data_IF_604227169838
#
_entry.id   IF_604227169838
#
_cell.length_a   1.000
_cell.length_b   1.000
_cell.length_c   1.000
_cell.angle_alpha   90.00
_cell.angle_beta   90.00
_cell.angle_gamma   90.00
#
_symmetry.space_group_name_H-M   'P 1'
#
loop_
_entity.id
_entity.type
_entity.pdbx_description
1 polymer ?
#
# COMPACT_ATOMS: atom_id res chain seq x y z
N UNK A 1 12.09 -12.66 -21.50
CA UNK A 1 12.40 -11.13 -21.50
C UNK A 1 13.27 -11.09 -20.84
N UNK A 2 14.17 -10.25 -20.72
CA UNK A 2 15.05 -9.86 -19.78
C UNK A 2 14.60 -9.21 -18.51
N UNK A 3 13.53 -8.82 -18.67
CA UNK A 3 12.88 -8.04 -17.18
C UNK A 3 11.70 -9.13 -16.97
N UNK A 4 11.79 -10.15 -16.90
CA UNK A 4 10.37 -10.99 -16.38
C UNK A 4 10.48 -10.52 -14.85
N UNK A 5 9.38 -10.74 -14.26
CA UNK A 5 9.59 -10.79 -12.57
C UNK A 5 9.93 -11.84 -11.71
N UNK A 6 9.90 -13.32 -12.80
CA UNK A 6 11.07 -14.29 -12.49
C UNK A 6 12.12 -14.50 -11.83
N UNK A 7 12.84 -13.61 -12.65
CA UNK A 7 14.22 -13.28 -12.47
C UNK A 7 14.82 -12.71 -10.91
N UNK A 8 13.71 -11.82 -10.76
CA UNK A 8 13.67 -11.17 -9.14
C UNK A 8 13.15 -11.46 -8.53
N UNK A 9 11.87 -12.51 -8.27
CA UNK A 9 11.29 -13.23 -7.28
C UNK A 9 12.28 -13.56 -6.38
N UNK A 10 11.16 -13.83 -5.13
CA UNK A 10 11.90 -14.77 -4.38
C UNK A 10 11.07 -16.33 -4.00
N UNK A 11 11.88 -17.20 -4.69
CA UNK A 11 11.12 -18.15 -4.74
C UNK A 11 10.57 -19.53 -3.38
N UNK A 12 11.51 -19.75 -2.52
CA UNK A 12 11.12 -19.88 -1.31
C UNK A 12 10.13 -19.16 -0.19
N UNK A 13 8.99 -19.19 -0.84
CA UNK A 13 8.00 -18.37 -0.35
C UNK A 13 7.31 -19.32 0.79
N UNK A 14 7.46 -18.55 2.05
CA UNK A 14 6.64 -19.24 3.50
C UNK A 14 5.03 -18.63 2.97
N UNK A 15 4.34 -19.91 3.23
CA UNK A 15 2.67 -19.77 2.70
C UNK A 15 2.14 -20.27 4.21
N UNK A 16 0.63 -19.67 4.28
CA UNK A 16 -0.06 -20.96 5.06
C UNK A 16 -1.27 -21.19 4.30
N UNK A 17 -1.93 -21.81 5.13
CA UNK A 17 -3.36 -22.08 4.50
C UNK A 17 -4.36 -21.62 5.68
N UNK A 18 -5.74 -21.49 4.68
CA UNK A 18 -6.76 -20.69 5.58
C UNK A 18 -7.29 -21.67 6.82
N UNK A 19 -6.72 -22.53 6.72
CA UNK A 19 -7.40 -23.38 8.46
C UNK A 19 -6.23 -23.25 9.47
N UNK A 20 -4.94 -23.05 8.93
CA UNK A 20 -4.01 -22.43 9.92
C UNK A 20 -4.37 -21.29 10.97
N UNK A 21 -3.79 -21.02 12.05
CA UNK A 21 -4.15 -20.02 13.39
C UNK A 21 -3.27 -19.09 12.59
N UNK A 22 -3.66 -17.76 13.37
CA UNK A 22 -3.44 -16.50 13.38
C UNK A 22 -2.16 -16.09 14.09
N UNK A 23 -2.02 -17.26 15.13
CA UNK A 23 -0.89 -17.40 16.13
C UNK A 23 0.56 -18.07 14.74
N UNK A 24 0.21 -19.12 14.31
CA UNK A 24 0.93 -19.70 13.33
C UNK A 24 1.79 -18.94 12.59
N UNK A 25 0.69 -18.13 11.82
CA UNK A 25 0.75 -16.88 10.85
C UNK A 25 2.37 -16.28 11.49
N UNK A 26 1.45 -15.50 12.74
CA UNK A 26 2.68 -14.30 12.72
C UNK A 26 3.70 -15.12 13.48
N UNK A 27 3.90 -16.28 13.95
CA UNK A 27 5.39 -17.16 14.31
C UNK A 27 5.84 -17.27 13.35
N UNK A 28 5.93 -17.23 11.94
CA UNK A 28 6.20 -17.56 10.16
C UNK A 28 6.65 -16.00 10.12
N UNK A 29 5.59 -15.26 10.25
CA UNK A 29 6.22 -13.51 9.88
C UNK A 29 7.46 -13.31 11.28
N UNK A 30 7.31 -13.42 12.22
CA UNK A 30 8.69 -13.33 13.65
C UNK A 30 9.99 -14.17 12.79
N UNK A 31 9.43 -15.24 12.53
CA UNK A 31 10.96 -16.15 12.23
C UNK A 31 11.54 -15.88 10.51
N UNK A 32 10.38 -15.08 9.93
CA UNK A 32 11.43 -14.46 8.72
C UNK A 32 11.48 -13.77 8.38
N UNK A 33 11.33 -12.43 9.45
CA UNK A 33 11.00 -11.14 9.30
C UNK A 33 10.36 -10.82 7.84
N UNK A 34 8.99 -11.28 8.03
CA UNK A 34 8.63 -10.46 7.13
C UNK A 34 6.39 -10.24 7.48
N UNK A 35 6.42 -9.18 6.90
CA UNK A 35 5.35 -8.39 7.61
C UNK A 35 3.35 -9.16 6.68
N UNK A 36 4.26 -9.67 5.93
CA UNK A 36 3.00 -10.40 4.59
C UNK A 36 3.25 -11.55 4.14
N UNK A 37 2.30 -12.74 4.65
CA UNK A 37 2.07 -13.88 4.34
C UNK A 37 1.20 -14.39 3.13
N UNK A 38 1.25 -14.99 1.48
CA UNK A 38 0.09 -15.81 0.67
C UNK A 38 -0.22 -16.44 1.46
N UNK A 39 -1.71 -16.68 1.23
CA UNK A 39 -2.53 -17.36 1.97
C UNK A 39 -3.29 -18.56 0.76
N UNK A 40 -2.45 -19.46 1.21
CA UNK A 40 -2.44 -21.33 -0.14
C UNK A 40 -3.64 -22.25 0.14
N UNK A 41 -4.09 -22.79 -0.76
CA UNK A 41 -4.79 -24.21 -0.42
C UNK A 41 -4.77 -25.16 -1.76
N UNK A 42 -3.97 -26.66 -1.36
CA UNK A 42 -3.93 -26.66 -2.84
C UNK A 42 -3.04 -26.43 -4.01
N UNK A 43 -1.96 -25.49 -3.61
CA UNK A 43 -0.88 -24.98 -4.74
C UNK A 43 -1.83 -23.71 -4.92
N UNK A 44 -2.53 -23.34 -4.77
CA UNK A 44 -3.54 -21.96 -5.55
C UNK A 44 -3.24 -20.84 -4.38
N UNK A 45 -3.35 -19.88 -4.90
CA UNK A 45 -3.30 -18.46 -4.04
C UNK A 45 -5.27 -18.50 -3.53
N UNK A 46 -5.39 -18.36 -2.50
CA UNK A 46 -6.27 -18.25 -1.60
C UNK A 46 -6.31 -16.12 -1.30
N UNK A 47 -5.65 -16.16 -0.93
CA UNK A 47 -5.67 -14.64 -0.12
C UNK A 47 -4.00 -14.01 0.06
N UNK A 48 -3.78 -13.21 1.16
CA UNK A 48 -3.10 -12.89 1.77
C UNK A 48 -3.41 -12.14 2.91
N UNK A 49 -2.62 -12.37 4.04
CA UNK A 49 -2.39 -11.74 5.39
C UNK A 49 -1.40 -11.15 6.04
N UNK A 50 -1.59 -9.97 5.93
CA UNK A 50 -0.75 -9.24 6.72
C UNK A 50 -0.52 -9.05 8.15
N UNK A 51 0.40 -8.59 9.18
CA UNK A 51 0.98 -8.14 10.53
C UNK A 51 -0.42 -6.55 10.58
N UNK A 52 -0.61 -5.99 9.89
CA UNK A 52 -1.97 -5.15 9.52
C UNK A 52 -3.56 -5.63 9.70
N UNK A 53 -3.63 -7.04 8.95
CA UNK A 53 -4.78 -7.59 8.94
C UNK A 53 -5.11 -8.15 10.59
N UNK A 54 -3.73 -8.70 10.65
CA UNK A 54 -3.60 -9.24 12.11
C UNK A 54 -4.31 -8.55 13.44
N UNK A 55 -3.80 -7.35 13.22
CA UNK A 55 -4.06 -6.12 13.93
C UNK A 55 -5.32 -5.68 14.30
N UNK A 56 -5.65 -5.00 12.56
CA UNK A 56 -6.90 -4.43 12.49
C UNK A 56 -8.74 -5.36 12.31
N UNK A 57 -8.29 -7.00 12.04
CA UNK A 57 -9.48 -7.61 12.36
C UNK A 57 -9.35 -8.58 13.62
N UNK A 58 -8.70 -9.14 14.03
CA UNK A 58 -8.32 -10.15 14.94
C UNK A 58 -8.21 -9.22 16.17
N UNK A 59 -6.71 -8.48 16.64
CA UNK A 59 -6.40 -7.87 17.72
C UNK A 59 -7.62 -6.69 18.09
N UNK A 60 -8.44 -6.48 17.20
CA UNK A 60 -9.07 -4.70 17.73
C UNK A 60 -10.34 -5.27 17.30
N UNK A 61 -10.71 -6.48 17.51
CA UNK A 61 -11.92 -7.07 17.31
C UNK A 61 -11.85 -7.83 18.45
N UNK A 62 -11.18 -7.86 19.84
CA UNK A 62 -10.87 -8.79 20.71
C UNK A 62 -10.97 -10.27 20.42
N UNK A 63 -10.72 -10.75 19.61
CA UNK A 63 -10.16 -12.13 19.31
C UNK A 63 -8.60 -12.42 19.16
N UNK A 64 -8.71 -13.77 19.49
CA UNK A 64 -6.98 -14.13 19.73
C UNK A 64 -6.40 -14.74 18.96
N UNK A 65 -5.69 -15.87 19.79
CA UNK A 65 -4.19 -16.41 18.88
C UNK A 65 -5.10 -17.26 17.81
N UNK A 66 -5.93 -18.02 18.32
CA UNK A 66 -6.76 -19.75 17.46
C UNK A 66 -7.32 -19.01 16.75
N UNK A 67 -8.09 -17.77 16.35
CA UNK A 67 -9.13 -17.72 15.19
C UNK A 67 -8.29 -18.18 13.82
N UNK A 68 -9.00 -18.60 12.65
CA UNK A 68 -7.99 -18.92 11.47
C UNK A 68 -7.48 -17.64 10.77
N UNK A 69 -6.66 -17.88 9.75
CA UNK A 69 -6.04 -17.24 9.01
C UNK A 69 -7.38 -16.74 7.85
N UNK A 70 -8.22 -17.92 7.78
CA UNK A 70 -8.97 -17.25 6.42
C UNK A 70 -10.37 -16.26 7.18
N UNK A 71 -10.51 -16.36 8.20
CA UNK A 71 -11.31 -15.20 8.71
C UNK A 71 -10.60 -13.67 8.71
N UNK A 72 -9.01 -13.50 9.01
CA UNK A 72 -8.90 -12.09 8.81
C UNK A 72 -7.98 -12.05 7.32
N UNK A 73 -7.55 -12.88 6.65
CA UNK A 73 -7.12 -12.65 5.36
C UNK A 73 -8.06 -11.71 3.73
N UNK A 74 -7.25 -11.28 3.11
CA UNK A 74 -7.77 -10.23 1.92
C UNK A 74 -7.57 -11.28 1.22
N UNK A 75 -8.70 -11.61 0.61
CA UNK A 75 -9.30 -12.45 -0.73
C UNK A 75 -8.91 -11.65 -2.07
N UNK A 76 -8.97 -10.11 -1.90
CA UNK A 76 -9.12 -9.29 -3.13
C UNK A 76 -7.59 -9.91 -4.15
N UNK A 77 -7.21 -10.92 -4.55
CA UNK A 77 -6.17 -11.17 -4.99
C UNK A 77 -5.35 -10.21 -6.23
N UNK A 78 -4.73 -9.13 -6.04
CA UNK A 78 -3.32 -9.09 -7.19
C UNK A 78 -2.93 -9.98 -6.65
N UNK A 79 -2.12 -10.45 -7.90
CA UNK A 79 -0.95 -11.21 -8.38
C UNK A 79 -0.51 -10.90 -9.78
N UNK A 80 0.97 -11.69 -9.79
CA UNK A 80 1.67 -10.96 -11.33
C UNK A 80 2.01 -12.41 -11.79
N UNK A 81 1.92 -12.70 -13.14
CA UNK A 81 2.57 -13.66 -13.83
C UNK A 81 3.78 -13.78 -13.67
N UNK A 82 4.67 -14.85 -13.65
CA UNK A 82 5.97 -15.06 -13.64
C UNK A 82 6.88 -14.62 -14.93
N UNK A 83 5.71 -14.16 -16.03
CA UNK A 83 6.50 -13.63 -17.23
C UNK A 83 6.44 -11.90 -17.33
N UNK A 84 5.10 -11.56 -16.59
CA UNK A 84 4.91 -9.87 -16.31
C UNK A 84 6.45 -9.12 -16.26
N UNK A 85 6.23 -8.28 -16.79
CA UNK A 85 7.29 -7.10 -16.72
C UNK A 85 7.37 -6.41 -15.66
N UNK A 86 8.88 -6.18 -14.91
CA UNK A 86 9.25 -5.32 -13.57
C UNK A 86 8.35 -4.07 -13.84
N UNK A 87 8.04 -2.96 -15.04
CA UNK A 87 7.68 -1.76 -14.71
C UNK A 87 6.17 -2.38 -14.88
N UNK A 88 5.58 -3.25 -15.56
CA UNK A 88 4.37 -3.55 -14.97
C UNK A 88 4.05 -3.84 -13.42
N UNK A 89 4.34 -4.84 -12.69
CA UNK A 89 4.53 -4.90 -11.46
C UNK A 89 4.86 -3.94 -10.74
N UNK A 90 5.80 -2.94 -11.09
CA UNK A 90 5.79 -1.90 -9.92
C UNK A 90 4.33 -1.05 -10.09
N UNK A 91 4.27 -0.76 -11.46
CA UNK A 91 2.45 0.10 -12.03
C UNK A 91 1.25 -0.88 -10.91
N UNK A 92 1.61 -2.19 -11.05
CA UNK A 92 0.11 -2.79 -10.34
C UNK A 92 0.17 -2.40 -9.04
N UNK A 93 1.75 -2.60 -8.75
CA UNK A 93 2.17 -2.32 -7.21
C UNK A 93 1.59 -0.66 -6.61
N UNK A 94 1.50 -0.46 -6.94
CA UNK A 94 1.18 1.67 -7.23
C UNK A 94 -0.25 1.66 -6.89
N UNK A 95 -0.91 0.83 -8.21
CA UNK A 95 -2.71 1.15 -8.53
C UNK A 95 -2.49 0.77 -7.72
N UNK A 96 -2.65 -0.80 -6.92
CA UNK A 96 -3.36 -1.20 -5.72
C UNK A 96 -2.48 -0.99 -4.42
N UNK A 97 -2.03 -0.06 -4.62
CA UNK A 97 -1.29 0.24 -2.96
C UNK A 97 -0.84 -0.51 -1.91
N UNK A 98 0.31 -1.54 -2.60
CA UNK A 98 0.89 -2.95 -2.14
C UNK A 98 2.11 -2.95 -2.62
N UNK A 99 3.15 -3.25 -1.86
CA UNK A 99 4.41 -3.45 -1.49
C UNK A 99 5.10 -4.18 -1.96
N UNK A 100 3.90 -5.24 -1.79
CA UNK A 100 4.51 -6.84 -2.39
C UNK A 100 3.31 -7.37 -3.03
N UNK A 101 3.92 -8.39 -4.11
CA UNK A 101 2.80 -9.18 -5.12
C UNK A 101 3.53 -10.29 -5.12
N UNK A 102 2.30 -11.80 -4.88
CA UNK A 102 2.55 -13.04 -5.25
C UNK A 102 2.72 -12.81 -6.33
N UNK A 103 3.14 -13.89 -7.01
CA UNK A 103 3.76 -14.37 -8.35
C UNK A 103 3.53 -15.56 -8.51
N UNK A 104 2.53 -15.82 -9.83
CA UNK A 104 1.95 -17.04 -10.10
C UNK A 104 2.16 -17.72 -11.65
N UNK A 105 2.57 -18.57 -11.38
CA UNK A 105 3.01 -19.76 -12.81
C UNK A 105 1.93 -21.08 -13.10
N UNK A 106 1.24 -20.53 -14.17
CA UNK A 106 0.11 -21.24 -13.91
C UNK A 106 -1.27 -22.01 -12.90
N UNK A 107 -1.37 -20.29 -12.60
CA UNK A 107 -2.59 -20.57 -10.97
C UNK A 107 -1.44 -20.41 -10.08
N UNK A 108 -0.38 -21.38 -9.82
CA UNK A 108 0.02 -21.91 -8.79
C UNK A 108 0.93 -20.95 -8.64
N UNK A 109 0.80 -20.73 -6.73
CA UNK A 109 2.14 -19.85 -6.11
C UNK A 109 3.33 -20.02 -6.61
N UNK A 110 4.12 -19.35 -7.51
CA UNK A 110 5.65 -19.63 -7.94
C UNK A 110 6.57 -18.83 -7.48
N UNK A 111 6.25 -16.80 -6.51
CA UNK A 111 7.43 -16.60 -5.89
C UNK A 111 6.70 -15.51 -5.34
N UNK A 112 7.23 -14.68 -4.71
CA UNK A 112 6.87 -13.41 -4.15
C UNK A 112 7.91 -11.77 -5.07
N UNK A 113 7.40 -10.94 -5.19
CA UNK A 113 7.85 -10.19 -5.15
C UNK A 113 7.78 -8.88 -4.29
N UNK A 114 8.93 -7.76 -3.90
CA UNK A 114 8.85 -6.84 -3.23
C UNK A 114 9.25 -5.73 -3.69
N UNK A 115 8.85 -4.35 -3.69
CA UNK A 115 9.67 -3.40 -3.98
C UNK A 115 11.03 -3.12 -3.45
N UNK A 116 11.42 -3.57 -2.70
CA UNK A 116 12.61 -4.19 -2.43
C UNK A 116 13.39 -4.85 -2.94
N UNK A 117 12.62 -5.66 -3.32
CA UNK A 117 13.59 -6.67 -4.51
C UNK A 117 13.81 -6.04 -5.65
N UNK A 118 13.09 -4.95 -6.06
CA UNK A 118 13.05 -3.87 -7.13
C UNK A 118 14.21 -3.12 -7.16
N UNK A 119 14.28 -2.80 -5.79
CA UNK A 119 15.52 -1.39 -5.76
C UNK A 119 16.41 -1.77 -5.64
N UNK A 120 16.93 -3.06 -5.05
CA UNK A 120 18.10 -3.68 -5.10
C UNK A 120 18.76 -4.10 -6.52
N UNK A 121 17.68 -3.94 -7.67
CA UNK A 121 18.54 -4.00 -8.82
C UNK A 121 18.71 -2.69 -9.24
N UNK A 122 20.03 -2.16 -9.88
CA UNK A 122 20.34 -0.53 -10.11
C UNK A 122 19.32 -0.57 -11.79
N UNK A 123 19.45 -1.21 -12.31
CA UNK A 123 18.13 -0.91 -13.23
C UNK A 123 16.77 -0.84 -12.90
N UNK A 124 16.19 -1.11 -11.79
CA UNK A 124 14.82 -0.72 -11.06
C UNK A 124 14.63 0.33 -10.00
N UNK A 125 15.42 0.86 -9.77
CA UNK A 125 15.70 1.69 -8.65
C UNK A 125 14.10 2.76 -9.46
N UNK A 126 14.47 3.04 -10.47
CA UNK A 126 12.95 3.99 -10.78
C UNK A 126 11.83 3.70 -10.62
N UNK A 127 11.57 2.88 -11.12
CA UNK A 127 10.09 1.86 -10.84
C UNK A 127 10.13 1.87 -9.37
N UNK A 128 10.91 1.08 -8.53
CA UNK A 128 11.20 1.04 -7.09
C UNK A 128 10.33 1.80 -6.48
N UNK A 129 11.24 3.42 -6.39
CA UNK A 129 11.06 4.96 -6.25
C UNK A 129 9.72 5.70 -6.69
N UNK A 130 9.10 5.29 -7.67
CA UNK A 130 8.04 6.07 -8.37
C UNK A 130 6.82 5.44 -7.61
N UNK A 131 6.78 3.80 -7.86
CA UNK A 131 6.07 3.38 -6.90
C UNK A 131 5.79 2.83 -5.81
N UNK A 132 6.92 3.17 -4.75
CA UNK A 132 7.17 3.68 -3.41
C UNK A 132 6.34 4.79 -3.00
N UNK A 133 6.71 5.74 -3.80
CA UNK A 133 6.04 7.44 -3.91
C UNK A 133 4.49 7.34 -3.62
N UNK A 134 4.05 6.82 -4.93
CA UNK A 134 2.51 6.52 -5.16
C UNK A 134 1.72 5.85 -4.11
N UNK A 135 2.45 4.97 -3.21
CA UNK A 135 2.19 4.09 -2.00
C UNK A 135 1.84 5.01 -0.73
N UNK A 136 2.90 5.84 -0.69
CA UNK A 136 3.71 6.34 0.54
C UNK A 136 2.38 7.73 0.12
N UNK A 137 1.94 7.97 -1.11
CA UNK A 137 1.37 9.55 -1.03
C UNK A 137 0.00 9.05 -2.18
N UNK A 138 -0.72 8.08 -1.78
CA UNK A 138 -1.69 8.36 -2.37
C UNK A 138 -3.07 9.30 -3.01
N UNK A 139 -3.34 9.21 -4.22
CA UNK A 139 -3.95 10.16 -4.65
C UNK A 139 -4.98 10.50 -4.32
N UNK A 140 -5.82 9.92 -3.37
CA UNK A 140 -6.69 10.79 -2.35
C UNK A 140 -6.39 11.41 -1.50
N UNK A 141 -4.60 11.36 -0.91
CA UNK A 141 -4.74 12.43 0.15
C UNK A 141 -4.35 13.41 -0.95
N UNK A 142 -3.55 13.84 -2.42
CA UNK A 142 -3.48 15.20 -2.59
C UNK A 142 -4.73 15.93 -3.03
N UNK A 143 -5.83 15.57 -3.30
CA UNK A 143 -6.64 16.49 -2.91
C UNK A 143 -7.37 16.83 -1.78
N UNK A 144 -6.88 15.67 -0.74
CA UNK A 144 -7.26 16.35 0.35
C UNK A 144 -6.57 17.56 1.01
N UNK A 145 -4.94 17.42 0.34
CA UNK A 145 -3.99 18.40 1.20
C UNK A 145 -3.83 19.97 0.40
N UNK A 146 -4.64 19.34 -1.11
CA UNK A 146 -4.83 20.84 -2.30
C UNK A 146 -5.86 21.86 -1.87
N UNK A 147 -7.11 20.75 -1.25
CA UNK A 147 -8.30 21.28 -0.92
C UNK A 147 -8.37 22.71 0.47
N UNK A 148 -7.26 21.85 1.49
CA UNK A 148 -6.92 22.14 2.59
C UNK A 148 -5.89 23.38 2.37
N UNK A 149 -4.98 24.05 1.85
CA UNK A 149 -4.49 24.45 1.35
C UNK A 149 -5.19 25.63 0.30
N UNK A 150 -6.02 25.51 -0.47
CA UNK A 150 -6.47 26.03 -1.00
C UNK A 150 -7.72 27.29 -0.11
N UNK A 151 -8.18 26.28 0.54
CA UNK A 151 -9.15 27.05 1.56
C UNK A 151 -8.49 27.68 2.51
N UNK A 152 -7.29 27.82 3.08
CA UNK A 152 -6.39 28.28 4.09
C UNK A 152 -6.35 29.88 3.30
N UNK A 153 -5.49 29.78 1.91
CA UNK A 153 -5.17 30.94 1.32
C UNK A 153 -6.55 31.84 0.76
N UNK A 154 -7.44 31.17 0.64
CA UNK A 154 -9.01 31.96 0.26
C UNK A 154 -9.07 32.49 1.61
N UNK A 155 -9.17 32.16 2.51
CA UNK A 155 -9.44 32.92 4.29
C UNK A 155 -8.48 34.14 4.18
N UNK A 156 -7.49 33.45 4.37
CA UNK A 156 -6.21 34.66 4.14
C UNK A 156 -6.62 35.97 3.55
N UNK A 157 -6.98 35.49 2.06
CA UNK A 157 -7.22 36.87 1.23
C UNK A 157 -8.66 37.44 1.52
N UNK A 158 -9.56 36.92 2.31
CA UNK A 158 -11.29 37.73 2.41
C UNK A 158 -10.46 38.47 4.03
N UNK A 159 -9.55 37.54 4.59
CA UNK A 159 -9.56 38.22 5.98
C UNK A 159 -8.64 39.64 5.81
N UNK A 160 -7.84 40.01 4.73
CA UNK A 160 -7.08 41.01 4.27
C UNK A 160 -8.11 42.10 3.95
N UNK A 161 -8.63 41.46 2.71
CA UNK A 161 -9.85 42.39 1.95
C UNK A 161 -11.15 43.13 2.97
N UNK A 162 -11.71 42.41 4.15
CA UNK A 162 -12.52 42.75 4.96
C UNK A 162 -11.45 43.45 5.92
N UNK A 163 -10.22 43.56 6.68
CA UNK A 163 -9.03 44.70 6.99
C UNK A 163 -8.98 45.98 6.32
N UNK A 164 -8.64 45.72 4.66
CA UNK A 164 -8.86 47.08 4.11
C UNK A 164 -10.31 47.73 3.92
N UNK A 165 -11.10 47.38 3.92
CA UNK A 165 -12.62 47.87 3.53
C UNK A 165 -12.69 48.46 4.95
N UNK A 166 -12.48 48.09 6.17
CA UNK A 166 -12.58 48.41 7.46
C UNK A 166 -11.82 49.75 7.50
N UNK A 167 -10.86 49.68 7.04
CA UNK A 167 -9.77 51.35 7.23
C UNK A 167 -10.09 52.02 6.24
N UNK A 168 -10.73 51.83 5.13
CA UNK A 168 -11.56 53.02 4.35
C UNK A 168 -12.68 53.51 4.51
N UNK A 169 -13.42 52.52 5.43
CA UNK A 169 -14.33 53.11 6.26
C UNK A 169 -14.76 53.68 7.86
N UNK A 170 -13.00 53.62 8.05
CA UNK A 170 -12.91 54.29 9.53
C UNK A 170 -12.47 55.51 9.10
N UNK A 171 -12.06 56.34 7.66
CA UNK A 171 -11.51 57.74 7.23
C UNK A 171 -12.57 58.74 6.49
N UNK A 172 -14.13 58.67 7.09
CA UNK A 172 -14.62 59.74 6.79
C UNK A 172 -14.52 61.24 7.28
N UNK A 173 -13.21 61.63 7.15
CA UNK A 173 -13.00 62.89 7.47
C UNK A 173 -12.07 63.88 6.34
N UNK A 174 -12.02 64.48 4.76
CA UNK A 174 -11.07 65.57 4.66
C UNK A 174 -11.97 66.17 3.26
N UNK A 175 -13.51 66.58 3.83
CA UNK A 175 -13.81 67.75 2.99
C UNK A 175 -14.67 69.08 3.73
N UNK A 176 -13.61 69.87 4.67
CA UNK A 176 -13.90 71.20 4.60
C UNK A 176 -12.29 71.93 4.51
#
# INVERSE_FOLDING_TARGET
MQNAIKNLMSTNVVSVTPQQSLKEAAELMVQNDIGAIPVVDNGAIKGIITDRDITTRATAMGKDGNCTVGECMSDQLTTADANMDVHQAAQLMAEKQIRRLPVTENGQLAGMVSLGDLATQNIFQNEAGQALTNISFPAHNQMAQQGQQAGQAQMGQQAQQAQQQNQQNQNPQSFQ
#
